data_IF_699002340461
#
_entry.id   IF_699002340461
#
_cell.length_a   1.000
_cell.length_b   1.000
_cell.length_c   1.000
_cell.angle_alpha   90.00
_cell.angle_beta   90.00
_cell.angle_gamma   90.00
#
_symmetry.space_group_name_H-M   'P 1'
#
loop_
_entity.id
_entity.type
_entity.pdbx_description
1 polymer ?
#
# COMPACT_ATOMS: atom_id res chain seq x y z
N UNK A 1 -49.08 45.71 -27.39
CA UNK A 1 -48.13 45.80 -27.02
C UNK A 1 -47.72 45.65 -25.64
N UNK A 2 -47.63 44.17 -25.38
CA UNK A 2 -47.48 43.92 -23.81
C UNK A 2 -45.93 44.08 -23.49
N UNK A 3 -45.22 44.86 -22.94
CA UNK A 3 -44.12 45.60 -22.32
C UNK A 3 -44.36 44.16 -21.20
N UNK A 4 -43.16 43.09 -21.37
CA UNK A 4 -42.56 42.04 -20.01
C UNK A 4 -42.20 42.85 -19.36
N UNK A 5 -42.10 43.07 -18.16
CA UNK A 5 -41.11 43.63 -17.28
C UNK A 5 -40.38 42.30 -16.86
N UNK A 6 -39.09 42.49 -17.53
CA UNK A 6 -37.69 41.82 -17.19
C UNK A 6 -37.32 42.45 -15.48
N UNK A 7 -37.48 43.34 -14.67
CA UNK A 7 -37.12 43.18 -13.68
C UNK A 7 -37.89 42.21 -12.50
N UNK A 8 -38.52 41.26 -12.60
CA UNK A 8 -38.57 40.38 -11.73
C UNK A 8 -38.37 38.72 -11.88
N UNK A 9 -37.57 38.60 -13.43
CA UNK A 9 -37.02 37.82 -13.79
C UNK A 9 -35.82 37.16 -12.61
N UNK A 10 -35.14 38.27 -12.16
CA UNK A 10 -33.80 38.69 -11.99
C UNK A 10 -33.53 37.91 -10.52
N UNK A 11 -34.25 38.64 -9.38
CA UNK A 11 -34.31 37.98 -8.06
C UNK A 11 -34.48 36.46 -8.34
N UNK A 12 -35.75 35.95 -8.96
CA UNK A 12 -35.75 34.09 -8.99
C UNK A 12 -34.88 33.64 -9.27
N UNK A 13 -33.66 34.16 -10.14
CA UNK A 13 -33.20 32.96 -11.10
C UNK A 13 -32.05 33.41 -9.50
N UNK A 14 -31.45 34.57 -9.01
CA UNK A 14 -30.42 34.62 -8.16
C UNK A 14 -30.74 33.67 -7.08
N UNK A 15 -32.25 33.52 -6.18
CA UNK A 15 -32.58 33.19 -5.46
C UNK A 15 -32.18 31.37 -6.02
N UNK A 16 -32.40 30.77 -6.97
CA UNK A 16 -32.98 29.90 -7.28
C UNK A 16 -30.89 29.22 -7.71
N UNK A 17 -29.99 30.01 -7.67
CA UNK A 17 -28.81 29.98 -7.54
C UNK A 17 -28.34 29.66 -6.49
N UNK A 18 -28.80 30.45 -5.64
CA UNK A 18 -27.79 30.50 -4.00
C UNK A 18 -28.61 29.26 -3.36
N UNK A 19 -29.75 28.74 -3.79
CA UNK A 19 -30.13 27.34 -3.21
C UNK A 19 -29.52 26.14 -3.90
N UNK A 20 -28.84 26.22 -5.11
CA UNK A 20 -28.65 25.43 -5.80
C UNK A 20 -26.93 25.17 -4.85
N UNK A 21 -26.38 26.36 -4.63
CA UNK A 21 -25.05 26.59 -3.95
C UNK A 21 -25.25 25.88 -2.25
N UNK A 22 -26.42 25.43 -1.64
CA UNK A 22 -26.29 25.00 -0.46
C UNK A 22 -26.45 23.53 -0.15
N UNK A 23 -26.41 22.74 -0.74
CA UNK A 23 -26.07 21.18 -1.29
C UNK A 23 -24.43 21.75 -1.64
N UNK A 24 -23.98 21.75 -0.10
CA UNK A 24 -22.34 21.48 -0.06
C UNK A 24 -22.46 20.22 0.29
N UNK A 25 -22.44 18.90 -0.18
CA UNK A 25 -22.48 17.68 0.12
C UNK A 25 -20.90 17.70 1.02
N UNK A 26 -21.04 16.81 2.55
CA UNK A 26 -19.92 16.67 3.00
C UNK A 26 -18.94 15.46 2.44
N UNK A 27 -18.27 16.26 1.68
CA UNK A 27 -17.55 15.37 1.13
C UNK A 27 -16.77 14.20 1.92
N UNK A 28 -16.92 13.15 2.13
CA UNK A 28 -16.44 12.15 3.00
C UNK A 28 -14.84 12.45 2.77
N UNK A 29 -13.58 13.16 3.47
CA UNK A 29 -12.06 12.90 2.98
C UNK A 29 -11.67 12.16 3.34
N UNK A 30 -10.78 11.41 2.80
CA UNK A 30 -9.59 10.39 2.38
C UNK A 30 -9.58 10.23 4.59
N UNK A 31 -9.28 9.32 4.98
CA UNK A 31 -9.24 8.86 6.00
C UNK A 31 -7.73 7.69 6.21
N UNK A 32 -6.92 7.92 7.59
CA UNK A 32 -5.77 7.22 7.80
C UNK A 32 -6.71 5.65 8.13
N UNK A 33 -5.17 4.97 7.37
CA UNK A 33 -5.77 3.77 7.89
C UNK A 33 -6.12 3.68 9.46
N UNK A 34 -6.88 2.28 9.38
CA UNK A 34 -7.30 2.41 11.22
C UNK A 34 -6.22 1.85 12.07
N UNK A 35 -6.31 1.67 13.46
CA UNK A 35 -5.43 1.37 14.24
C UNK A 35 -5.70 -0.54 14.22
N UNK A 36 -4.77 -1.01 14.01
CA UNK A 36 -4.77 -2.39 14.34
C UNK A 36 -3.31 -2.91 14.92
N UNK A 37 -4.07 -4.46 15.28
CA UNK A 37 -2.54 -5.52 15.39
C UNK A 37 -2.99 -7.07 14.72
N UNK A 38 -2.37 -7.01 13.49
CA UNK A 38 -2.65 -7.82 13.43
C UNK A 38 -1.53 -9.31 13.43
N UNK A 39 -1.79 -10.57 13.55
CA UNK A 39 -0.92 -11.52 14.45
C UNK A 39 -1.22 -12.79 13.44
N UNK A 40 -0.18 -12.74 11.97
CA UNK A 40 -0.82 -14.41 11.30
C UNK A 40 0.16 -14.72 11.27
N UNK A 41 0.05 -16.82 11.31
CA UNK A 41 0.63 -17.58 10.71
C UNK A 41 0.20 -17.92 9.65
N UNK A 42 0.35 -18.10 8.74
CA UNK A 42 0.67 -18.68 7.24
C UNK A 42 1.32 -19.97 6.91
N UNK A 43 0.63 -20.83 6.04
CA UNK A 43 1.69 -21.56 5.10
C UNK A 43 1.18 -22.15 4.00
N UNK A 44 2.07 -22.34 3.11
CA UNK A 44 1.87 -23.30 2.31
C UNK A 44 2.32 -24.54 1.87
N UNK A 45 2.01 -25.50 1.12
CA UNK A 45 2.50 -26.42 1.38
C UNK A 45 2.33 -27.05 -0.49
N UNK A 46 3.27 -27.09 -1.67
CA UNK A 46 2.76 -27.36 -3.02
C UNK A 46 3.77 -27.73 -3.76
N UNK A 47 3.83 -28.24 -4.81
CA UNK A 47 4.94 -28.36 -5.64
C UNK A 47 6.35 -28.85 -5.23
N UNK A 48 6.51 -29.55 -3.74
CA UNK A 48 7.13 -30.20 -3.10
C UNK A 48 8.30 -28.73 -2.52
N UNK A 49 7.80 -27.95 -1.65
CA UNK A 49 7.87 -27.00 -1.01
C UNK A 49 6.92 -26.85 0.07
N UNK A 50 7.60 -26.53 1.12
CA UNK A 50 6.71 -25.94 2.00
C UNK A 50 7.44 -24.58 2.80
N UNK A 51 5.95 -23.70 2.83
CA UNK A 51 6.53 -22.16 3.36
C UNK A 51 6.05 -22.00 4.59
N UNK A 52 6.32 -21.73 5.24
CA UNK A 52 5.22 -21.07 6.45
C UNK A 52 5.94 -20.23 7.60
N UNK A 53 5.54 -19.70 8.44
CA UNK A 53 6.19 -18.76 9.29
C UNK A 53 5.12 -17.47 10.02
N UNK A 54 5.56 -16.77 10.93
CA UNK A 54 5.13 -15.94 11.86
C UNK A 54 4.47 -14.65 10.65
N UNK A 55 3.60 -13.91 11.08
CA UNK A 55 3.88 -12.04 10.20
C UNK A 55 3.04 -11.63 11.48
N UNK A 56 4.10 -10.32 11.92
CA UNK A 56 3.16 -9.75 12.96
C UNK A 56 3.01 -8.12 12.62
N UNK A 57 2.22 -7.33 12.24
CA UNK A 57 1.39 -6.05 11.83
C UNK A 57 0.92 -5.53 12.97
N UNK A 58 1.55 -4.14 13.06
CA UNK A 58 1.01 -2.94 14.29
C UNK A 58 0.91 -1.92 13.68
N UNK A 59 -0.30 -1.39 13.67
CA UNK A 59 -0.40 0.27 13.06
C UNK A 59 -1.08 1.32 13.82
N UNK A 60 -0.78 2.47 14.29
CA UNK A 60 -0.72 2.95 14.96
C UNK A 60 -1.43 4.45 14.63
N UNK A 61 -1.99 5.52 14.72
CA UNK A 61 -2.30 6.64 14.57
C UNK A 61 -1.63 7.83 15.68
N UNK A 62 -0.69 8.50 15.22
CA UNK A 62 -0.26 9.61 15.83
C UNK A 62 -0.83 10.97 15.86
N UNK A 63 -2.00 10.98 15.96
CA UNK A 63 -2.56 12.60 16.21
C UNK A 63 -3.84 12.08 14.86
N UNK A 64 -4.66 13.20 14.35
CA UNK A 64 -5.38 13.05 13.39
C UNK A 64 -4.68 13.30 12.16
N UNK A 65 -3.65 13.14 11.42
CA UNK A 65 -3.49 13.18 10.20
C UNK A 65 -1.78 12.38 10.39
N UNK A 66 -1.49 11.84 11.09
CA UNK A 66 -0.41 10.99 10.81
C UNK A 66 -0.53 9.24 11.25
N UNK A 67 -0.50 8.16 10.50
CA UNK A 67 -0.31 6.96 11.10
C UNK A 67 1.20 6.16 10.55
N UNK A 68 1.51 5.33 12.00
CA UNK A 68 2.49 5.00 11.72
C UNK A 68 2.25 3.43 11.99
N UNK A 69 3.46 2.50 11.38
CA UNK A 69 3.00 1.16 10.74
C UNK A 69 4.36 0.37 11.20
N UNK A 70 4.56 -1.16 11.66
CA UNK A 70 5.82 -1.77 11.57
C UNK A 70 5.01 -3.34 11.51
N UNK A 71 5.84 -3.94 10.88
CA UNK A 71 5.49 -5.26 9.82
C UNK A 71 6.89 -6.05 10.26
N UNK A 72 6.49 -6.68 11.11
CA UNK A 72 7.65 -8.71 11.19
C UNK A 72 7.24 -9.54 10.29
N UNK A 73 7.56 -9.90 9.12
CA UNK A 73 7.01 -11.13 8.30
C UNK A 73 8.30 -12.35 8.33
N UNK A 74 8.37 -13.51 8.95
CA UNK A 74 9.29 -14.64 8.25
C UNK A 74 8.43 -15.64 7.52
N UNK A 75 9.59 -16.10 6.40
CA UNK A 75 9.17 -17.43 5.88
C UNK A 75 10.03 -18.50 5.98
N UNK A 76 9.59 -19.33 6.47
CA UNK A 76 10.52 -20.34 6.32
C UNK A 76 10.51 -21.63 5.56
N UNK A 77 10.96 -21.61 4.63
CA UNK A 77 11.08 -22.58 3.21
C UNK A 77 12.15 -23.27 3.18
N UNK A 78 11.16 -24.77 3.36
CA UNK A 78 11.51 -26.20 3.47
C UNK A 78 11.53 -26.59 2.11
N UNK A 79 12.77 -27.23 0.97
CA UNK A 79 12.48 -27.93 -0.55
C UNK A 79 12.91 -29.00 -0.23
N UNK A 80 12.54 -30.23 -1.14
CA UNK A 80 13.09 -31.11 -1.22
C UNK A 80 12.50 -31.67 -2.18
N UNK A 81 12.81 -32.10 -3.52
CA UNK A 81 12.52 -31.85 -4.95
C UNK A 81 12.60 -34.14 -4.64
N UNK A 82 11.86 -34.62 -5.46
CA UNK A 82 12.30 -36.16 -5.58
C UNK A 82 13.32 -36.88 -5.64
N UNK A 83 14.09 -36.27 -6.57
CA UNK A 83 15.60 -36.35 -7.12
C UNK A 83 16.64 -35.74 -5.50
N UNK A 84 16.07 -35.00 -4.47
CA UNK A 84 17.05 -34.41 -3.79
C UNK A 84 16.78 -35.18 -2.53
N UNK A 85 15.54 -35.79 -1.85
CA UNK A 85 15.28 -37.01 -1.00
C UNK A 85 16.10 -37.72 -1.47
N UNK A 86 16.21 -38.25 -2.81
CA UNK A 86 17.18 -39.81 -2.99
C UNK A 86 19.03 -39.49 -2.29
N UNK A 87 19.35 -38.35 -2.58
CA UNK A 87 20.62 -38.20 -2.94
C UNK A 87 21.50 -36.43 -2.34
N UNK A 88 20.34 -35.93 -1.68
CA UNK A 88 21.40 -34.61 -0.61
C UNK A 88 20.35 -34.39 0.41
N UNK A 89 20.79 -33.84 0.78
CA UNK A 89 19.97 -32.82 2.34
C UNK A 89 18.84 -32.19 1.90
N UNK A 90 17.94 -32.06 2.35
CA UNK A 90 16.70 -30.83 2.67
C UNK A 90 17.03 -29.50 2.47
N UNK A 91 16.91 -28.74 1.33
CA UNK A 91 17.03 -27.38 1.97
C UNK A 91 16.71 -26.66 2.77
N UNK A 92 17.00 -25.77 3.65
CA UNK A 92 16.05 -25.21 4.05
C UNK A 92 16.47 -23.69 4.28
N UNK A 93 15.46 -22.48 3.98
CA UNK A 93 16.01 -21.31 4.18
C UNK A 93 15.29 -20.67 5.09
N UNK A 94 15.31 -19.36 5.83
CA UNK A 94 14.71 -18.67 6.38
C UNK A 94 15.05 -16.91 5.63
N UNK A 95 14.02 -16.59 5.39
CA UNK A 95 13.58 -15.01 5.11
C UNK A 95 13.48 -14.29 6.23
N UNK A 96 13.71 -13.23 6.81
CA UNK A 96 13.00 -12.37 7.99
C UNK A 96 13.34 -11.29 7.06
N UNK A 97 12.03 -10.61 7.34
CA UNK A 97 11.90 -9.14 6.98
C UNK A 97 10.56 -8.09 7.82
N UNK A 98 11.74 -6.89 7.44
CA UNK A 98 11.03 -5.36 8.78
C UNK A 98 10.56 -4.78 7.64
N UNK A 99 9.12 -4.26 7.90
CA UNK A 99 8.76 -2.96 7.38
C UNK A 99 8.58 -1.70 8.25
N UNK A 100 8.93 -0.63 7.85
CA UNK A 100 8.25 0.46 8.33
C UNK A 100 7.57 1.52 7.32
N UNK A 101 6.35 2.02 8.22
CA UNK A 101 5.62 2.93 7.24
C UNK A 101 5.24 3.91 7.86
N UNK A 102 4.96 5.26 7.50
CA UNK A 102 4.19 5.99 8.14
C UNK A 102 3.58 7.01 6.76
N UNK A 103 2.19 7.31 7.11
CA UNK A 103 1.05 7.78 6.08
C UNK A 103 0.40 9.17 6.73
N UNK A 104 0.52 10.30 6.32
CA UNK A 104 0.63 11.36 6.57
C UNK A 104 -0.97 11.96 5.58
N UNK A 105 -2.01 12.42 6.59
CA UNK A 105 -3.53 12.63 5.65
C UNK A 105 -3.30 13.83 5.51
N UNK A 106 -3.95 14.44 4.22
CA UNK A 106 -3.63 16.01 4.14
C UNK A 106 -4.95 16.38 3.28
N UNK A 107 -6.05 16.76 3.43
CA UNK A 107 -7.01 16.60 3.13
C UNK A 107 -7.58 15.49 2.29
N UNK A 108 -7.82 15.23 0.95
CA UNK A 108 -8.26 14.33 0.47
C UNK A 108 -7.09 13.22 -0.15
N UNK A 109 -5.72 13.56 0.50
CA UNK A 109 -4.51 13.51 0.18
C UNK A 109 -4.12 12.61 1.07
N UNK A 110 -3.33 10.95 0.62
CA UNK A 110 -2.80 10.11 2.03
C UNK A 110 -1.33 10.43 0.97
N UNK A 111 -0.14 10.81 1.72
CA UNK A 111 0.81 10.48 1.65
C UNK A 111 1.56 9.76 2.44
N UNK A 112 2.42 8.42 1.89
CA UNK A 112 2.71 7.39 2.50
C UNK A 112 4.53 7.09 2.21
N UNK A 113 5.09 6.72 3.05
CA UNK A 113 6.94 6.48 3.05
C UNK A 113 6.76 5.43 3.52
N UNK A 114 7.62 4.53 3.29
CA UNK A 114 8.22 3.53 4.17
C UNK A 114 9.02 2.99 3.06
N UNK A 115 9.94 1.75 4.75
CA UNK A 115 11.03 0.90 3.92
C UNK A 115 10.77 -0.29 4.56
N UNK A 116 11.52 -0.92 3.54
CA UNK A 116 11.47 -2.57 3.46
C UNK A 116 12.82 -3.19 3.79
N UNK A 117 13.07 -3.86 4.48
CA UNK A 117 14.40 -4.59 4.86
C UNK A 117 14.16 -6.13 4.92
N UNK A 118 14.60 -6.98 3.95
CA UNK A 118 14.30 -8.27 4.11
C UNK A 118 15.80 -9.21 3.67
N UNK A 119 16.22 -10.03 4.63
CA UNK A 119 17.00 -10.91 4.89
C UNK A 119 17.12 -12.04 4.54
N UNK A 120 17.94 -12.94 3.73
CA UNK A 120 18.18 -14.36 3.61
C UNK A 120 19.77 -14.79 3.81
N UNK A 121 19.56 -16.18 3.45
CA UNK A 121 21.21 -16.36 3.80
C UNK A 121 22.18 -15.78 2.80
N UNK A 122 21.60 -15.68 1.46
CA UNK A 122 22.81 -15.24 0.02
C UNK A 122 21.96 -13.97 -0.63
N UNK A 123 20.88 -13.42 0.52
CA UNK A 123 19.79 -12.26 -0.63
C UNK A 123 20.20 -10.84 0.53
N UNK A 124 20.28 -10.05 -0.15
CA UNK A 124 19.63 -8.58 1.48
C UNK A 124 19.22 -7.65 0.34
N UNK A 125 17.79 -7.47 0.51
CA UNK A 125 17.18 -6.26 -0.41
C UNK A 125 16.85 -5.48 0.67
N UNK A 126 17.04 -3.64 0.49
CA UNK A 126 16.98 -2.86 0.82
C UNK A 126 15.30 -2.05 0.22
N UNK A 127 14.34 -1.62 0.45
CA UNK A 127 13.60 -0.66 -0.45
C UNK A 127 12.93 0.13 0.17
N UNK A 128 12.73 1.65 -0.25
CA UNK A 128 12.37 2.51 0.09
C UNK A 128 11.43 2.49 -1.06
N UNK A 129 9.91 2.93 -0.42
CA UNK A 129 8.59 3.88 -1.64
C UNK A 129 8.06 4.96 -1.19
N UNK A 130 7.89 5.63 -1.57
CA UNK A 130 6.65 7.08 -1.56
C UNK A 130 5.94 6.65 -2.65
N UNK A 131 3.97 7.21 -2.22
CA UNK A 131 3.03 6.84 -2.43
C UNK A 131 2.64 8.23 -2.30
N UNK A 132 1.41 8.52 -3.13
CA UNK A 132 0.42 9.65 -3.01
C UNK A 132 -0.62 9.19 -3.74
N UNK A 133 -1.92 9.00 -2.41
CA UNK A 133 -3.49 8.86 -2.79
C UNK A 133 -4.14 10.03 -2.97
N UNK A 134 -4.63 10.24 -3.80
CA UNK A 134 -5.94 11.47 -4.12
C UNK A 134 -6.63 10.74 -4.42
N UNK A 135 -8.03 11.07 -3.22
CA UNK A 135 -9.67 11.43 -3.69
C UNK A 135 -10.01 12.60 -4.35
N UNK A 136 -11.38 12.02 -5.16
CA UNK A 136 -11.48 13.10 -5.89
C UNK A 136 -13.22 12.80 -6.00
N UNK A 137 -14.31 13.95 -6.39
CA UNK A 137 -15.74 13.55 -6.34
C UNK A 137 -16.14 13.29 -4.79
N UNK A 138 -15.77 13.21 -3.75
CA UNK A 138 -16.01 13.22 -2.46
C UNK A 138 -15.57 11.39 -2.33
N UNK A 139 -14.75 11.11 -2.69
CA UNK A 139 -14.38 9.83 -2.46
C UNK A 139 -14.84 8.80 -3.53
N UNK A 140 -15.21 8.72 -4.32
CA UNK A 140 -15.87 8.24 -5.46
C UNK A 140 -14.97 7.64 -6.82
N UNK A 141 -13.56 8.66 -6.83
CA UNK A 141 -12.88 8.10 -7.27
C UNK A 141 -10.82 8.45 -6.58
N UNK A 142 -10.07 7.72 -6.92
CA UNK A 142 -8.90 7.86 -6.27
C UNK A 142 -8.33 7.20 -7.32
N UNK A 143 -7.04 8.30 -7.42
CA UNK A 143 -5.90 8.35 -8.18
C UNK A 143 -4.70 7.97 -6.98
N UNK A 144 -3.95 6.59 -7.59
CA UNK A 144 -2.40 6.42 -6.64
C UNK A 144 -1.32 6.22 -7.29
N UNK A 145 -0.17 7.53 -7.10
CA UNK A 145 1.09 7.31 -7.87
C UNK A 145 1.72 6.95 -6.78
N UNK A 146 2.81 5.76 -6.95
CA UNK A 146 3.46 5.41 -6.67
C UNK A 146 5.29 5.05 -6.97
N UNK A 147 6.31 5.15 -5.92
CA UNK A 147 7.68 4.98 -6.27
C UNK A 147 8.17 4.03 -5.52
N UNK A 148 9.07 2.97 -5.90
CA UNK A 148 10.26 2.25 -5.09
C UNK A 148 11.07 2.41 -5.68
N UNK A 149 12.51 2.16 -4.38
CA UNK A 149 13.57 2.02 -5.31
C UNK A 149 14.10 0.73 -4.30
N UNK A 150 14.46 -0.10 -4.97
CA UNK A 150 15.30 -1.17 -4.13
C UNK A 150 16.93 -1.12 -4.07
N UNK A 151 17.68 -1.37 -3.50
CA UNK A 151 18.89 -2.14 -3.88
C UNK A 151 19.33 -3.42 -2.95
N UNK A 152 19.82 -4.17 -3.86
CA UNK A 152 19.95 -5.58 -3.36
C UNK A 152 21.45 -6.10 -3.35
N UNK A 153 21.68 -6.92 -2.41
CA UNK A 153 23.15 -7.29 -2.51
C UNK A 153 22.80 -9.13 -2.35
N UNK A 154 23.25 -10.10 -3.65
CA UNK A 154 23.38 -11.09 -3.87
C UNK A 154 24.42 -11.25 -3.46
N UNK A 155 24.41 -12.38 -2.90
CA UNK A 155 25.45 -13.83 -2.75
C UNK A 155 25.46 -14.96 -3.16
N UNK A 156 26.61 -15.68 -2.79
CA UNK A 156 26.33 -16.97 -3.05
C UNK A 156 26.68 -17.81 -1.69
N UNK A 157 25.52 -18.90 -1.49
CA UNK A 157 25.59 -19.57 -0.49
C UNK A 157 26.85 -20.33 -0.20
N UNK A 158 28.19 -20.35 0.50
CA UNK A 158 29.28 -20.93 0.87
C UNK A 158 30.36 -20.46 0.35
N UNK A 159 29.96 -19.22 -0.66
CA UNK A 159 31.56 -18.39 -0.89
C UNK A 159 30.91 -16.96 -1.17
N UNK A 160 31.58 -16.74 0.30
CA UNK A 160 31.89 -15.26 0.97
C UNK A 160 32.31 -14.20 -0.33
N UNK A 161 33.23 -14.34 -1.06
CA UNK A 161 34.34 -13.88 -1.82
C UNK A 161 33.05 -13.18 -3.25
N UNK A 162 31.95 -13.70 -3.61
CA UNK A 162 30.81 -13.76 -4.46
C UNK A 162 29.70 -12.37 -4.02
N UNK A 163 29.89 -11.29 -4.37
CA UNK A 163 28.60 -10.23 -4.17
C UNK A 163 28.29 -8.99 -5.03
N UNK A 164 27.62 -9.48 -5.57
CA UNK A 164 26.83 -8.76 -6.90
C UNK A 164 25.53 -8.06 -6.21
N UNK A 165 25.62 -6.36 -6.81
CA UNK A 165 24.57 -5.17 -6.45
C UNK A 165 23.36 -4.83 -7.87
N UNK A 166 22.18 -5.21 -6.98
CA UNK A 166 20.90 -5.20 -8.03
C UNK A 166 20.26 -3.88 -7.44
N UNK A 167 19.94 -2.63 -8.24
CA UNK A 167 18.73 -1.93 -8.11
C UNK A 167 17.96 -1.80 -8.72
N UNK A 168 16.61 -1.94 -8.29
CA UNK A 168 15.55 -2.11 -8.65
C UNK A 168 14.95 -0.62 -8.96
N UNK A 169 13.92 -0.10 -9.50
CA UNK A 169 12.65 0.57 -9.78
C UNK A 169 11.26 0.47 -10.15
N UNK A 170 10.41 0.68 -9.05
CA UNK A 170 9.38 0.46 -9.47
C UNK A 170 7.99 1.42 -9.63
N UNK A 171 7.45 1.85 -10.52
CA UNK A 171 6.65 2.77 -10.69
C UNK A 171 4.94 2.35 -10.65
N UNK A 172 4.21 2.65 -10.20
CA UNK A 172 2.80 2.19 -9.40
C UNK A 172 2.01 3.56 -10.13
N UNK A 173 1.28 3.04 -11.00
CA UNK A 173 0.23 4.04 -11.58
C UNK A 173 -1.33 3.19 -11.23
N UNK A 174 -2.34 3.80 -9.91
CA UNK A 174 -4.28 3.44 -9.36
C UNK A 174 -4.45 4.33 -9.94
N UNK A 175 -6.03 3.47 -10.29
CA UNK A 175 -7.33 4.41 -10.14
C UNK A 175 -8.46 2.90 -9.86
N UNK A 176 -8.64 4.02 -8.76
CA UNK A 176 -9.96 3.33 -8.19
C UNK A 176 -11.45 3.99 -8.87
N UNK A 177 -12.43 3.40 -8.80
CA UNK A 177 -13.66 4.30 -9.03
C UNK A 177 -14.75 3.61 -8.95
N UNK A 178 -15.79 4.04 -7.82
CA UNK A 178 -17.11 3.79 -7.43
C UNK A 178 -18.13 3.71 -8.67
N UNK A 179 -18.43 2.61 -9.29
CA UNK A 179 -19.19 2.57 -10.18
C UNK A 179 -20.75 2.42 -9.79
N UNK A 180 -21.27 2.27 -8.50
CA UNK A 180 -22.40 1.90 -8.26
C UNK A 180 -22.18 1.82 -7.05
N UNK A 181 -23.52 2.57 -6.03
CA UNK A 181 -23.03 2.31 -4.28
C UNK A 181 -23.25 1.11 -4.15
N UNK A 182 -23.61 0.06 -4.59
CA UNK A 182 -23.52 -1.75 -4.22
C UNK A 182 -22.21 -2.18 -4.75
N UNK A 183 -21.09 -1.73 -5.15
CA UNK A 183 -20.13 -1.76 -6.00
C UNK A 183 -19.04 -1.68 -5.18
#
# INVERSE_FOLDING_TARGET
>A
MAVTDCSRLFPVLVKGLACAMAFVQIATAATLPQDNVDVLYHRYDGGGMVIDGPSVLVRKSVGPQVSVSGQYYVDMVSAASVDVVALASEYTEERTEYTLGVDYLHEDSILSLGYTNSSENDYEANTAYFSVSQEFFGGMSTVTLGYARGQDEVGVRGDESFSEDADRQNYQLGLSQVMTRNS
#
